data_IF_128072909283
#
_entry.id   IF_128072909283
#
_cell.length_a   1.000
_cell.length_b   1.000
_cell.length_c   1.000
_cell.angle_alpha   90.00
_cell.angle_beta   90.00
_cell.angle_gamma   90.00
#
_symmetry.space_group_name_H-M   'P 1'
#
loop_
_entity.id
_entity.type
_entity.pdbx_description
1 polymer ?
#
# COMPACT_ATOMS: atom_id res chain seq x y z
N UNK A 1 18.39 -25.34 -31.83
CA UNK A 1 17.61 -25.92 -30.21
C UNK A 1 17.87 -24.10 -30.23
N UNK A 2 16.36 -23.72 -30.25
CA UNK A 2 16.54 -22.02 -29.68
C UNK A 2 15.68 -22.10 -28.20
N UNK A 3 16.92 -21.80 -27.64
CA UNK A 3 16.16 -21.52 -26.58
C UNK A 3 15.53 -20.21 -26.63
N UNK A 4 14.13 -20.18 -25.94
CA UNK A 4 13.41 -19.03 -26.44
C UNK A 4 13.32 -17.95 -24.75
N UNK A 5 14.20 -16.73 -25.52
CA UNK A 5 14.23 -15.95 -24.17
C UNK A 5 13.06 -15.51 -23.45
N UNK A 6 13.35 -15.28 -22.21
CA UNK A 6 12.01 -15.11 -21.36
C UNK A 6 11.61 -13.58 -21.48
N UNK A 7 10.34 -13.99 -21.63
CA UNK A 7 9.21 -12.37 -21.88
C UNK A 7 10.03 -11.15 -21.30
N UNK A 8 10.52 -10.12 -22.25
CA UNK A 8 10.74 -9.24 -21.19
C UNK A 8 10.00 -8.46 -20.62
N UNK A 9 10.17 -8.12 -19.63
CA UNK A 9 9.48 -6.84 -18.55
C UNK A 9 9.43 -5.78 -19.57
N UNK A 10 8.57 -5.68 -20.59
CA UNK A 10 7.94 -4.42 -21.36
C UNK A 10 7.34 -3.58 -19.76
N UNK A 11 7.46 -2.34 -19.47
CA UNK A 11 6.63 -1.36 -18.63
C UNK A 11 5.26 -1.37 -19.21
N UNK A 12 4.74 -1.68 -18.79
CA UNK A 12 3.01 -1.28 -18.87
C UNK A 12 2.57 -0.42 -20.32
N UNK A 13 1.90 -0.60 -21.07
CA UNK A 13 1.51 0.56 -22.07
C UNK A 13 1.09 1.90 -21.52
N UNK A 14 1.18 3.18 -22.10
CA UNK A 14 0.99 3.98 -21.27
C UNK A 14 -0.77 4.13 -21.03
N UNK A 15 -1.28 4.03 -21.89
CA UNK A 15 -3.46 3.34 -21.58
C UNK A 15 -3.66 2.95 -20.67
N UNK A 16 -2.68 1.82 -20.17
CA UNK A 16 -3.33 0.99 -18.98
C UNK A 16 -2.26 1.82 -17.90
N UNK A 17 -1.63 2.27 -17.90
CA UNK A 17 -1.21 3.30 -16.62
C UNK A 17 -2.16 4.53 -16.55
N UNK A 18 -2.61 5.24 -17.37
CA UNK A 18 -3.91 6.06 -17.44
C UNK A 18 -4.78 5.22 -16.66
N UNK A 19 -5.02 3.84 -17.15
CA UNK A 19 -6.52 3.49 -16.75
C UNK A 19 -6.71 2.46 -15.42
N UNK A 20 -5.04 2.27 -14.93
CA UNK A 20 -5.02 1.75 -13.71
C UNK A 20 -5.10 3.22 -12.39
N UNK A 21 -4.90 4.24 -13.06
CA UNK A 21 -4.84 5.64 -11.88
C UNK A 21 -6.54 5.70 -12.05
N UNK A 22 -7.42 5.82 -13.16
CA UNK A 22 -8.89 5.73 -13.16
C UNK A 22 -9.50 5.18 -12.29
N UNK A 23 -9.11 3.58 -11.74
CA UNK A 23 -9.63 2.84 -11.48
C UNK A 23 -9.20 3.37 -10.14
N UNK A 24 -7.65 3.82 -9.63
CA UNK A 24 -7.56 3.93 -8.69
C UNK A 24 -8.59 5.11 -7.81
N UNK A 25 -8.86 6.20 -8.50
CA UNK A 25 -9.46 7.29 -7.97
C UNK A 25 -11.05 6.63 -8.07
N UNK A 26 -11.71 5.97 -8.98
CA UNK A 26 -13.06 5.36 -8.72
C UNK A 26 -12.81 4.82 -6.79
N UNK A 27 -11.74 3.67 -6.65
CA UNK A 27 -11.70 3.51 -5.54
C UNK A 27 -11.59 4.29 -4.36
N UNK A 28 -10.77 5.28 -4.34
CA UNK A 28 -10.49 6.56 -3.65
C UNK A 28 -11.69 6.91 -3.70
N UNK A 29 -12.84 7.18 -4.28
CA UNK A 29 -14.37 7.55 -4.25
C UNK A 29 -15.24 6.60 -3.10
N UNK A 30 -15.43 5.69 -3.71
CA UNK A 30 -15.90 4.59 -2.77
C UNK A 30 -15.66 4.20 -1.12
N UNK A 31 -13.71 4.75 -0.94
CA UNK A 31 -13.60 4.54 -0.23
C UNK A 31 -13.76 5.95 0.66
N UNK A 32 -13.80 7.00 0.16
CA UNK A 32 -14.40 8.27 1.04
C UNK A 32 -16.31 8.30 1.42
N UNK A 33 -16.93 7.41 0.45
CA UNK A 33 -18.14 6.97 1.00
C UNK A 33 -18.33 6.12 1.89
N UNK A 34 -17.42 5.67 2.44
CA UNK A 34 -17.55 4.34 3.05
C UNK A 34 -17.32 2.40 2.89
N UNK A 35 -17.63 2.86 1.51
CA UNK A 35 -17.83 1.46 0.53
C UNK A 35 -16.29 0.79 0.27
N UNK A 36 -15.77 -0.16 1.53
CA UNK A 36 -14.33 -0.67 1.51
C UNK A 36 -14.45 -1.75 0.73
N UNK A 37 -15.53 -2.65 0.41
CA UNK A 37 -15.56 -3.49 -0.38
C UNK A 37 -15.60 -3.72 -1.63
N UNK A 38 -16.30 -1.81 -2.50
CA UNK A 38 -15.70 -1.57 -3.65
C UNK A 38 -14.43 -0.65 -3.59
N UNK A 39 -13.82 -0.10 -2.93
CA UNK A 39 -12.33 0.42 -2.67
C UNK A 39 -11.67 -0.83 -3.09
N UNK A 40 -11.78 -1.59 -1.91
CA UNK A 40 -10.92 -2.96 -2.51
C UNK A 40 -11.13 -3.66 -4.26
N UNK A 41 -12.16 -3.55 -4.54
CA UNK A 41 -12.06 -4.47 -5.70
C UNK A 41 -11.54 -3.12 -6.52
N UNK A 42 -12.31 -1.70 -6.84
CA UNK A 42 -11.47 -0.99 -7.96
C UNK A 42 -9.54 -0.75 -7.11
N UNK A 43 -9.08 -0.91 -6.32
CA UNK A 43 -7.87 -0.98 -6.19
C UNK A 43 -7.07 -2.29 -6.51
N UNK A 44 -7.81 -3.34 -6.74
CA UNK A 44 -7.13 -4.48 -7.00
C UNK A 44 -6.80 -4.97 -8.61
N UNK A 45 -8.29 -4.06 -9.16
CA UNK A 45 -8.00 -3.55 -10.71
C UNK A 45 -7.10 -2.65 -10.82
N UNK A 46 -6.47 -1.62 -10.40
CA UNK A 46 -5.47 -0.94 -10.48
C UNK A 46 -3.97 -1.43 -10.26
N UNK A 47 -3.92 -2.73 -9.79
CA UNK A 47 -2.90 -3.73 -8.98
C UNK A 47 -2.51 -4.17 -10.14
N UNK A 48 -3.95 -4.91 -10.77
CA UNK A 48 -3.43 -5.76 -11.89
C UNK A 48 -3.06 -5.41 -13.20
N UNK A 49 -3.34 -4.15 -13.38
CA UNK A 49 -2.53 -2.87 -14.47
C UNK A 49 -1.13 -2.08 -14.27
N UNK A 50 -0.66 -2.45 -13.06
CA UNK A 50 -0.04 -1.42 -12.35
C UNK A 50 0.24 -2.10 -10.62
N UNK A 51 1.26 -3.44 -10.80
CA UNK A 51 1.58 -3.63 -10.00
C UNK A 51 2.68 -3.26 -9.34
N UNK A 52 3.65 -2.56 -10.00
CA UNK A 52 4.66 -1.41 -9.33
C UNK A 52 4.03 -0.33 -8.69
N UNK A 53 2.94 -0.02 -8.29
CA UNK A 53 2.63 1.15 -8.07
C UNK A 53 2.38 0.73 -6.28
N UNK A 54 3.45 1.62 -5.59
CA UNK A 54 2.94 1.24 -3.87
C UNK A 54 1.82 2.19 -3.53
N UNK A 55 1.38 2.97 -4.03
CA UNK A 55 0.11 3.89 -3.89
C UNK A 55 -0.76 3.38 -3.78
N UNK A 56 -1.47 2.16 -4.49
CA UNK A 56 -2.15 1.12 -4.59
C UNK A 56 -2.48 0.21 -3.98
N UNK A 57 -1.46 -0.11 -3.12
CA UNK A 57 -1.29 -1.11 -1.99
C UNK A 57 -1.04 -0.28 -0.59
N UNK A 58 -0.49 0.91 -0.34
CA UNK A 58 -1.00 1.70 0.63
C UNK A 58 -2.70 1.99 0.80
N UNK A 59 -3.31 2.11 -0.21
CA UNK A 59 -4.91 2.31 -0.07
C UNK A 59 -5.93 1.08 -0.14
N UNK A 60 -5.56 -0.06 -0.51
CA UNK A 60 -6.29 -1.13 -0.73
C UNK A 60 -5.80 -1.89 1.15
N UNK A 61 -4.52 -1.53 1.69
CA UNK A 61 -4.28 -1.79 2.59
C UNK A 61 -5.07 -0.78 4.01
N UNK A 62 -5.44 0.28 3.69
CA UNK A 62 -6.08 0.94 4.11
C UNK A 62 -8.12 0.50 4.36
N UNK A 63 -7.96 0.07 3.22
CA UNK A 63 -9.51 -0.49 2.97
C UNK A 63 -9.54 -1.77 4.02
N UNK A 64 -8.81 -2.84 3.96
CA UNK A 64 -8.24 -4.17 4.59
C UNK A 64 -8.44 -3.47 5.96
N UNK A 65 -8.27 -3.00 6.32
CA UNK A 65 -7.68 -2.39 7.53
C UNK A 65 -9.48 -1.96 8.54
N UNK A 66 -9.87 -1.19 7.47
CA UNK A 66 -11.54 -0.69 7.86
C UNK A 66 -12.74 -2.07 7.91
N UNK A 67 -12.17 -3.19 7.03
CA UNK A 67 -12.88 -4.09 6.99
C UNK A 67 -12.49 -5.04 7.66
N UNK A 68 -11.61 -4.73 8.65
CA UNK A 68 -10.91 -5.87 9.76
C UNK A 68 -10.56 -7.10 9.24
N UNK A 69 -9.83 -6.96 7.90
CA UNK A 69 -9.04 -7.83 7.31
C UNK A 69 -7.29 -7.56 7.69
N UNK A 70 -7.37 -7.77 8.98
CA UNK A 70 -5.68 -7.61 9.20
C UNK A 70 -4.46 -8.18 8.76
N UNK A 71 -4.86 -9.12 8.07
CA UNK A 71 -3.76 -9.98 7.86
C UNK A 71 -3.03 -9.54 6.17
N UNK A 72 -4.68 -9.52 5.22
CA UNK A 72 -4.26 -8.75 4.21
C UNK A 72 -3.91 -7.35 4.24
N UNK A 73 -4.54 -6.46 5.03
CA UNK A 73 -4.00 -5.17 5.13
C UNK A 73 -2.20 -5.39 5.43
N UNK A 74 -1.88 -6.00 6.29
CA UNK A 74 -0.44 -6.26 6.57
C UNK A 74 0.34 -6.57 5.70
N UNK A 75 0.04 -7.39 4.24
CA UNK A 75 0.29 -8.12 3.03
C UNK A 75 0.32 -6.74 2.27
N UNK A 76 0.09 -5.91 1.87
CA UNK A 76 -0.48 -4.93 1.24
C UNK A 76 0.36 -4.14 1.71
N UNK A 77 0.36 -3.61 3.30
CA UNK A 77 1.12 -2.39 3.68
C UNK A 77 2.95 -2.67 3.44
N UNK A 78 3.44 -4.09 3.62
CA UNK A 78 4.41 -4.80 3.36
C UNK A 78 4.76 -4.53 1.74
N UNK A 79 4.10 -4.84 1.36
CA UNK A 79 4.15 -5.01 -0.45
C UNK A 79 4.30 -3.33 -0.89
N UNK A 80 3.81 -2.31 -0.35
CA UNK A 80 3.67 -1.21 -0.83
C UNK A 80 5.26 0.01 -0.07
N UNK A 81 5.42 -0.70 0.85
CA UNK A 81 7.42 -0.50 1.51
C UNK A 81 7.97 -1.28 0.68
N UNK A 82 8.00 -2.23 0.27
CA UNK A 82 8.79 -2.90 -0.46
C UNK A 82 9.16 -2.36 -2.55
N UNK A 83 8.29 -1.80 -2.84
CA UNK A 83 8.67 -1.17 -3.80
C UNK A 83 8.47 0.65 -3.88
N UNK A 84 8.05 1.45 -2.67
CA UNK A 84 8.27 2.43 -2.21
C UNK A 84 9.17 3.07 -0.94
N UNK A 85 10.11 2.10 -0.57
CA UNK A 85 11.08 2.94 0.38
C UNK A 85 10.51 4.30 1.29
N UNK A 86 10.32 5.37 0.36
CA UNK A 86 10.19 6.71 1.15
C UNK A 86 8.51 6.40 1.36
N UNK A 87 7.93 5.72 0.85
CA UNK A 87 6.35 6.05 1.05
C UNK A 87 5.74 5.68 2.43
N UNK A 88 6.05 6.92 3.79
CA UNK A 88 5.61 6.56 4.91
C UNK A 88 3.84 6.01 5.25
N UNK A 89 2.91 6.32 4.18
CA UNK A 89 2.06 6.21 4.75
C UNK A 89 2.00 4.88 4.66
N UNK A 90 2.97 3.67 4.05
CA UNK A 90 2.95 2.28 4.03
C UNK A 90 3.06 2.34 5.68
N UNK A 91 4.38 2.50 5.75
CA UNK A 91 4.99 2.10 7.33
C UNK A 91 3.61 2.64 8.15
N UNK A 92 2.82 3.47 8.29
CA UNK A 92 1.78 3.53 9.30
C UNK A 92 0.97 2.60 9.06
N UNK A 93 0.60 2.04 7.58
CA UNK A 93 -0.50 1.07 7.39
C UNK A 93 0.02 0.03 8.08
N UNK A 94 1.48 -0.54 8.25
CA UNK A 94 1.58 -1.44 8.54
C UNK A 94 2.20 -1.57 9.87
N UNK A 95 2.12 -0.69 10.52
CA UNK A 95 1.92 -0.50 11.82
C UNK A 95 0.45 -0.50 12.59
N UNK A 96 -0.60 -0.31 11.99
CA UNK A 96 -2.16 -0.06 12.28
C UNK A 96 -1.98 -1.44 11.74
N UNK A 97 -2.26 -1.90 11.31
CA UNK A 97 -2.33 -3.85 10.71
C UNK A 97 -1.47 -4.44 11.63
N UNK A 98 -0.24 -4.15 12.14
CA UNK A 98 0.57 -4.65 13.04
C UNK A 98 -0.27 -4.82 14.47
N UNK A 99 -0.62 -3.75 14.98
CA UNK A 99 -1.05 -3.22 16.14
C UNK A 99 -2.61 -4.15 16.09
N UNK A 100 -3.34 -4.21 15.55
CA UNK A 100 -4.81 -4.94 15.07
C UNK A 100 -4.43 -6.35 15.46
N UNK A 101 -3.12 -6.92 14.97
CA UNK A 101 -3.02 -8.86 15.12
C UNK A 101 -2.10 -8.69 16.71
N UNK A 102 -1.79 -7.37 17.56
CA UNK A 102 -1.26 -7.45 18.46
C UNK A 102 0.32 -8.09 18.53
N UNK A 103 1.12 -7.57 17.18
CA UNK A 103 2.09 -7.60 17.18
C UNK A 103 2.56 -6.41 17.31
N UNK A 104 2.92 -5.94 18.78
CA UNK A 104 2.91 -4.95 19.56
C UNK A 104 4.23 -4.02 19.11
N UNK A 105 5.64 -4.87 19.36
CA UNK A 105 6.40 -4.65 19.35
C UNK A 105 7.05 -4.30 17.10
N UNK A 106 6.36 -4.89 16.69
CA UNK A 106 6.52 -4.49 15.14
C UNK A 106 6.00 -3.45 14.72
N UNK A 107 4.63 -3.10 15.19
CA UNK A 107 4.16 -1.97 15.07
C UNK A 107 4.59 -0.46 15.74
N UNK A 108 5.21 -1.11 16.74
CA UNK A 108 6.19 0.62 17.76
C UNK A 108 7.49 0.72 16.47
N UNK A 109 7.84 -0.37 15.69
CA UNK A 109 9.04 0.10 15.30
C UNK A 109 8.05 0.66 13.95
N UNK A 110 7.59 0.64 13.30
CA UNK A 110 7.35 1.17 12.15
C UNK A 110 6.50 2.68 13.17
N UNK A 111 6.02 2.61 13.68
CA UNK A 111 5.38 4.15 14.30
C UNK A 111 6.47 5.04 14.63
N UNK A 112 7.85 4.63 14.90
CA UNK A 112 8.91 5.43 15.54
C UNK A 112 9.71 5.83 14.22
N UNK A 113 9.51 5.15 12.92
CA UNK A 113 9.64 5.32 11.63
C UNK A 113 8.84 5.99 10.99
N UNK A 114 7.73 6.75 11.20
CA UNK A 114 6.67 7.43 10.94
C UNK A 114 6.95 8.57 11.58
N UNK A 115 6.94 8.75 13.06
CA UNK A 115 7.10 9.64 13.88
C UNK A 115 8.64 10.79 13.47
N UNK A 116 9.66 10.17 12.65
CA UNK A 116 11.24 10.23 12.75
C UNK A 116 10.70 11.07 11.13
N UNK A 117 10.25 10.08 10.34
CA UNK A 117 10.26 10.86 9.28
C UNK A 117 8.85 12.28 9.44
N UNK A 118 8.07 12.73 10.35
CA UNK A 118 7.45 13.80 10.64
C UNK A 118 7.73 14.80 11.14
N UNK A 119 9.58 14.79 11.91
CA UNK A 119 10.16 15.32 12.76
C UNK A 119 9.42 15.38 14.44
N UNK A 120 8.55 14.50 14.52
CA UNK A 120 7.68 14.68 15.66
C UNK A 120 8.69 13.90 16.81
N UNK A 121 9.76 13.33 16.86
CA UNK A 121 11.02 12.66 17.23
C UNK A 121 12.59 13.59 17.82
N UNK A 122 12.33 14.52 17.71
CA UNK A 122 13.17 15.49 18.20
C UNK A 122 13.08 16.09 19.95
N UNK A 123 12.61 15.49 20.66
CA UNK A 123 12.32 16.33 22.07
C UNK A 123 14.34 16.85 22.08
N UNK A 124 14.72 18.11 22.00
CA UNK A 124 15.96 18.45 22.11
C UNK A 124 16.58 18.41 23.28
N UNK A 125 17.71 17.44 22.80
CA UNK A 125 18.83 16.69 24.24
C UNK A 125 18.63 17.91 24.55
N UNK A 126 18.82 17.37 26.04
CA UNK A 126 19.32 18.53 27.62
C UNK A 126 20.80 19.24 27.51
#
# INVERSE_FOLDING_TARGET
TECAEPPRDEPPAEGTLKRAEELKTQANDYFKAKDYENAIKFYSQAIELNPSNAIYYGNRSLAYLRTECYGYALGDATRAIELDKKYIKGYYRRAASNMALGKFRAALRDYETVSRALGMGQLPAP
#
